data_IF_860559440793
#
_entry.id   IF_860559440793
#
_cell.length_a   1.000
_cell.length_b   1.000
_cell.length_c   1.000
_cell.angle_alpha   90.00
_cell.angle_beta   90.00
_cell.angle_gamma   90.00
#
_symmetry.space_group_name_H-M   'P 1'
#
loop_
_entity.id
_entity.type
_entity.pdbx_description
1 polymer ?
#
# COMPACT_ATOMS: atom_id res chain seq x y z
N UNK A 1 7.42 -15.09 12.82
CA UNK A 1 7.05 -13.95 13.46
C UNK A 1 6.72 -13.43 11.90
N UNK A 2 6.52 -13.04 11.13
CA UNK A 2 6.71 -12.54 10.16
C UNK A 2 6.92 -10.77 10.07
N UNK A 3 8.49 -10.22 10.26
CA UNK A 3 8.15 -8.86 10.41
C UNK A 3 7.21 -7.97 9.31
N UNK A 4 5.96 -8.01 9.48
CA UNK A 4 5.12 -7.11 8.85
C UNK A 4 6.19 -5.91 8.34
N UNK A 5 6.03 -5.73 7.00
CA UNK A 5 7.18 -5.24 6.13
C UNK A 5 6.11 -4.02 5.64
N UNK A 6 6.29 -2.55 5.86
CA UNK A 6 5.64 -1.55 6.09
C UNK A 6 6.37 -1.45 4.82
N UNK A 7 5.68 -0.94 3.41
CA UNK A 7 5.67 -0.35 2.58
C UNK A 7 5.16 0.89 2.42
N UNK A 8 6.07 2.07 1.97
CA UNK A 8 5.14 3.13 1.47
C UNK A 8 5.19 3.49 0.26
N UNK A 9 3.84 3.84 -0.36
CA UNK A 9 3.04 4.11 -1.75
C UNK A 9 3.18 5.74 -1.72
N UNK A 10 3.54 5.86 -2.98
CA UNK A 10 3.77 7.37 -3.47
C UNK A 10 2.14 7.49 -3.69
N UNK A 11 1.23 8.95 -3.55
CA UNK A 11 0.07 8.93 -4.44
C UNK A 11 -0.02 9.67 -5.71
N UNK A 12 1.12 10.14 -5.54
CA UNK A 12 0.94 10.91 -7.06
C UNK A 12 1.34 10.36 -8.58
N UNK A 13 2.89 9.27 -8.42
CA UNK A 13 3.16 8.69 -8.89
C UNK A 13 3.27 7.12 -9.26
N UNK A 14 2.32 7.19 -7.79
CA UNK A 14 2.55 5.07 -7.87
C UNK A 14 3.99 4.98 -7.28
N UNK A 15 4.96 5.41 -7.28
CA UNK A 15 6.15 4.67 -6.44
C UNK A 15 6.22 4.40 -5.35
N UNK A 16 6.74 3.02 -4.68
CA UNK A 16 6.93 1.97 -3.89
C UNK A 16 8.32 2.93 -2.54
N UNK A 17 8.25 2.88 -1.97
CA UNK A 17 9.70 3.06 -1.06
C UNK A 17 9.60 2.31 0.24
N UNK A 18 10.44 1.47 0.70
CA UNK A 18 10.44 1.04 2.32
C UNK A 18 10.61 1.75 3.39
N UNK A 19 11.46 3.00 3.01
CA UNK A 19 11.59 3.84 3.77
C UNK A 19 11.19 5.27 4.41
N UNK A 20 10.76 5.70 4.94
CA UNK A 20 10.06 7.02 5.07
C UNK A 20 10.77 7.86 5.02
N UNK A 21 11.12 8.71 3.99
CA UNK A 21 11.60 10.16 3.67
C UNK A 21 10.95 11.27 3.99
N UNK A 22 9.49 10.88 3.96
CA UNK A 22 8.81 12.58 3.47
C UNK A 22 8.67 13.01 1.85
N UNK A 23 9.61 12.76 1.59
CA UNK A 23 9.64 12.70 -0.32
C UNK A 23 10.14 11.88 -0.90
N UNK A 24 9.06 11.19 -2.02
CA UNK A 24 9.01 10.83 -2.93
C UNK A 24 10.55 10.49 -3.66
N UNK A 25 11.09 9.19 -3.82
CA UNK A 25 12.51 9.49 -4.54
C UNK A 25 12.50 9.75 -6.11
N UNK A 26 10.88 9.06 -6.61
CA UNK A 26 10.68 8.98 -7.78
C UNK A 26 10.19 10.57 -8.09
N UNK A 27 9.08 10.80 -8.34
CA UNK A 27 8.78 12.31 -8.83
C UNK A 27 8.56 13.35 -7.73
N UNK A 28 9.54 12.96 -6.85
CA UNK A 28 10.25 14.28 -5.73
C UNK A 28 9.07 14.95 -4.75
N UNK A 29 7.99 14.32 -5.37
CA UNK A 29 6.65 15.27 -4.61
C UNK A 29 6.98 14.92 -2.37
N UNK A 30 6.56 15.72 -1.82
CA UNK A 30 6.23 16.04 -0.59
C UNK A 30 5.11 15.04 0.13
N UNK A 31 5.16 14.84 1.40
CA UNK A 31 3.86 14.04 1.86
C UNK A 31 3.06 13.31 1.05
N UNK A 32 3.33 12.53 0.31
CA UNK A 32 2.87 11.98 -0.94
C UNK A 32 2.80 10.50 -0.67
N UNK A 33 4.02 10.00 0.49
CA UNK A 33 3.60 8.57 0.28
C UNK A 33 3.20 7.97 1.75
N UNK A 34 2.52 7.41 1.54
CA UNK A 34 1.21 6.56 2.66
C UNK A 34 1.95 5.47 2.83
N UNK A 35 1.33 4.46 4.37
CA UNK A 35 2.28 3.36 4.42
C UNK A 35 0.96 2.59 4.42
N UNK A 36 1.16 1.68 3.14
CA UNK A 36 0.63 0.13 2.63
C UNK A 36 1.07 -0.73 4.20
N UNK A 37 0.57 -1.09 4.43
CA UNK A 37 0.47 -2.60 5.04
C UNK A 37 0.63 -3.55 4.27
N UNK A 38 1.67 -4.58 3.79
CA UNK A 38 1.29 -5.73 2.98
C UNK A 38 0.65 -6.84 3.74
N UNK A 39 -0.71 -6.78 4.69
CA UNK A 39 -1.45 -7.52 4.69
C UNK A 39 -2.05 -8.28 3.96
N UNK A 40 -0.51 -9.99 3.81
CA UNK A 40 -1.06 -10.75 3.09
C UNK A 40 -2.82 -11.48 3.76
N UNK A 41 -3.77 -10.66 3.15
CA UNK A 41 -4.97 -11.38 3.40
C UNK A 41 -6.10 -10.08 2.55
N UNK A 42 -7.02 -10.66 1.55
CA UNK A 42 -7.99 -11.47 1.30
C UNK A 42 -8.51 -11.08 0.22
N UNK A 43 -8.59 -11.28 -0.72
CA UNK A 43 -10.02 -13.16 -0.91
C UNK A 43 -10.81 -12.53 -0.20
N UNK A 44 -11.38 -11.37 -0.14
CA UNK A 44 -12.71 -11.53 0.75
C UNK A 44 -14.05 -11.01 -0.56
N UNK A 45 -13.92 -10.98 -1.89
CA UNK A 45 -15.06 -11.04 -2.66
C UNK A 45 -15.46 -12.54 -2.58
N UNK A 46 -15.89 -13.25 -2.03
CA UNK A 46 -17.02 -14.23 -1.94
C UNK A 46 -18.31 -13.41 -2.56
N UNK A 47 -18.67 -13.45 -3.96
CA UNK A 47 -19.78 -13.16 -4.43
C UNK A 47 -20.75 -14.31 -3.58
N UNK A 48 -21.38 -13.37 -2.55
CA UNK A 48 -23.03 -13.84 -2.18
C UNK A 48 -23.65 -13.45 -3.58
N UNK A 49 -24.00 -14.56 -4.34
CA UNK A 49 -24.98 -15.14 -5.29
C UNK A 49 -26.11 -15.30 -4.38
N UNK A 50 -26.61 -14.51 -3.64
CA UNK A 50 -28.51 -14.81 -3.06
C UNK A 50 -29.59 -14.33 -4.37
N UNK A 51 -29.54 -15.96 -4.21
CA UNK A 51 -30.89 -16.54 -5.53
C UNK A 51 -32.06 -16.09 -5.12
N UNK A 52 -32.78 -15.89 -5.27
CA UNK A 52 -34.26 -15.54 -5.02
C UNK A 52 -35.10 -14.94 -3.96
#
# INVERSE_FOLDING_TARGET
MAKSKSTYSCTECGGQTLKWQGQCPHCQAWNTLVETIAEKTASRFTPVSETS
#
